data_IF_775962669530
#
_entry.id   IF_775962669530
#
_cell.length_a   1.000
_cell.length_b   1.000
_cell.length_c   1.000
_cell.angle_alpha   90.00
_cell.angle_beta   90.00
_cell.angle_gamma   90.00
#
_symmetry.space_group_name_H-M   'P 1'
#
loop_
_entity.id
_entity.type
_entity.pdbx_description
1 polymer ?
#
# COMPACT_ATOMS: atom_id res chain seq x y z
N UNK A 1 -3.31 18.85 -8.90
CA UNK A 1 -3.55 17.47 -9.26
C UNK A 1 -3.61 16.97 -10.38
N UNK A 2 -3.25 17.82 -11.42
CA UNK A 2 -3.05 17.25 -13.10
C UNK A 2 -2.01 16.31 -13.64
N UNK A 3 -0.86 16.02 -12.59
CA UNK A 3 -0.01 15.13 -12.36
C UNK A 3 -0.37 13.84 -12.13
N UNK A 4 -1.47 13.50 -10.78
CA UNK A 4 -1.70 12.34 -10.67
C UNK A 4 -2.74 12.28 -11.70
N UNK A 5 -3.69 12.87 -12.01
CA UNK A 5 -4.81 12.41 -12.61
C UNK A 5 -4.63 11.93 -14.13
N UNK A 6 -3.52 12.50 -14.55
CA UNK A 6 -2.26 11.74 -15.53
C UNK A 6 -1.89 10.47 -15.71
N UNK A 7 -1.51 10.11 -14.34
CA UNK A 7 -1.39 9.14 -13.93
C UNK A 7 -2.06 8.10 -13.66
N UNK A 8 -3.76 8.17 -13.18
CA UNK A 8 -4.39 7.81 -12.81
C UNK A 8 -5.39 7.21 -14.17
N UNK A 9 -5.24 7.75 -15.35
CA UNK A 9 -5.38 8.12 -17.00
C UNK A 9 -4.89 6.47 -17.04
N UNK A 10 -3.08 6.67 -16.74
CA UNK A 10 -2.83 5.44 -17.72
C UNK A 10 -2.66 4.26 -16.32
N UNK A 11 -3.53 3.95 -15.76
CA UNK A 11 -3.50 2.42 -15.36
C UNK A 11 -5.08 1.87 -16.26
N UNK A 12 -5.51 2.67 -16.83
CA UNK A 12 -6.50 1.67 -17.81
C UNK A 12 -5.58 1.32 -18.48
N UNK A 13 -4.47 1.43 -18.91
CA UNK A 13 -3.82 0.77 -20.29
C UNK A 13 -2.50 -0.04 -19.27
N UNK A 14 -3.29 -0.71 -17.90
CA UNK A 14 -2.58 -1.90 -17.32
C UNK A 14 -3.11 -3.18 -17.66
N UNK A 15 -2.04 -3.78 -17.63
CA UNK A 15 -2.13 -5.00 -17.78
C UNK A 15 -3.11 -6.08 -16.74
N UNK A 16 -3.41 -5.56 -15.43
CA UNK A 16 -4.01 -6.03 -14.40
C UNK A 16 -5.66 -5.61 -15.15
N UNK A 17 -5.79 -4.52 -15.51
CA UNK A 17 -7.13 -3.97 -15.87
C UNK A 17 -7.84 -4.54 -17.53
N UNK A 18 -8.55 -5.40 -17.77
CA UNK A 18 -8.66 -6.22 -18.45
C UNK A 18 -10.09 -6.25 -18.59
N UNK A 19 -11.23 -4.51 -18.89
CA UNK A 19 -12.79 -5.31 -18.90
C UNK A 19 -13.06 -5.78 -19.64
N UNK A 20 -12.68 -6.68 -20.87
CA UNK A 20 -13.23 -7.42 -21.73
C UNK A 20 -13.28 -8.77 -21.28
N UNK A 21 -12.57 -9.22 -20.41
CA UNK A 21 -12.38 -10.49 -20.10
C UNK A 21 -12.92 -10.83 -18.58
N UNK A 22 -13.55 -9.49 -18.05
CA UNK A 22 -14.60 -9.91 -16.59
C UNK A 22 -15.36 -9.88 -16.58
N UNK A 23 -16.04 -10.76 -15.78
CA UNK A 23 -17.47 -11.19 -16.22
C UNK A 23 -18.27 -10.07 -15.74
N UNK A 24 -19.58 -9.66 -16.01
CA UNK A 24 -20.42 -8.96 -16.26
C UNK A 24 -20.86 -7.85 -15.05
N UNK A 25 -20.90 -8.75 -13.72
CA UNK A 25 -20.33 -8.04 -12.22
C UNK A 25 -19.44 -6.86 -12.53
N UNK A 26 -18.40 -7.83 -12.65
CA UNK A 26 -16.77 -6.90 -12.43
C UNK A 26 -17.13 -5.62 -13.55
N UNK A 27 -16.81 -5.88 -14.56
CA UNK A 27 -17.17 -5.12 -15.26
C UNK A 27 -18.23 -3.80 -15.22
N UNK A 28 -19.56 -3.94 -14.12
CA UNK A 28 -20.10 -2.77 -13.40
C UNK A 28 -19.57 -2.25 -12.56
N UNK A 29 -18.45 -2.76 -11.93
CA UNK A 29 -18.08 -2.36 -10.68
C UNK A 29 -16.74 -1.36 -11.43
N UNK A 30 -16.06 -2.20 -12.33
CA UNK A 30 -14.94 -0.86 -12.88
C UNK A 30 -15.98 0.46 -13.50
N UNK A 31 -16.91 0.14 -14.15
CA UNK A 31 -17.76 1.18 -14.87
C UNK A 31 -17.98 2.57 -13.77
N UNK A 32 -18.20 2.29 -12.46
CA UNK A 32 -18.58 2.81 -11.60
C UNK A 32 -17.47 3.67 -10.84
N UNK A 33 -16.94 2.85 -10.42
CA UNK A 33 -15.18 3.18 -9.85
C UNK A 33 -14.68 3.90 -10.78
N UNK A 34 -14.51 3.94 -12.40
CA UNK A 34 -13.91 4.55 -13.27
C UNK A 34 -15.40 5.93 -13.23
N UNK A 35 -16.11 6.09 -13.41
CA UNK A 35 -17.00 7.20 -13.28
C UNK A 35 -17.23 8.01 -12.19
N UNK A 36 -16.36 7.54 -11.07
CA UNK A 36 -16.75 8.25 -9.50
C UNK A 36 -15.49 8.64 -8.97
N UNK A 37 -14.53 7.72 -9.23
CA UNK A 37 -13.38 7.97 -8.93
C UNK A 37 -11.97 8.29 -9.29
N UNK A 38 -12.78 8.23 -10.76
CA UNK A 38 -11.16 8.43 -12.09
C UNK A 38 -10.36 6.92 -12.25
N UNK A 39 -10.76 6.14 -11.20
CA UNK A 39 -9.76 4.80 -11.00
C UNK A 39 -10.60 3.58 -11.91
N UNK A 40 -9.66 2.76 -12.32
CA UNK A 40 -10.34 1.43 -12.84
C UNK A 40 -10.03 0.39 -11.33
N UNK A 41 -11.01 -0.74 -11.94
CA UNK A 41 -10.48 -1.77 -11.01
C UNK A 41 -9.82 -2.72 -11.46
N UNK A 42 -8.61 -2.72 -10.59
CA UNK A 42 -7.67 -3.75 -10.92
C UNK A 42 -7.72 -4.94 -10.17
N UNK A 43 -7.37 -5.91 -11.17
CA UNK A 43 -7.44 -7.29 -10.65
C UNK A 43 -5.80 -7.68 -10.20
N UNK A 44 -5.67 -9.16 -9.74
CA UNK A 44 -4.19 -9.78 -9.29
C UNK A 44 -3.80 -9.20 -7.16
N UNK A 45 -4.62 -9.00 -6.93
CA UNK A 45 -4.38 -8.77 -5.63
C UNK A 45 -4.77 -10.04 -4.82
N UNK A 46 -3.86 -10.13 -3.86
CA UNK A 46 -4.24 -11.41 -2.72
C UNK A 46 -4.64 -10.10 -1.67
N UNK A 47 -5.56 -10.80 -0.73
CA UNK A 47 -6.35 -10.09 0.17
C UNK A 47 -6.88 -11.19 1.01
N UNK A 48 -5.92 -10.87 2.19
CA UNK A 48 -5.92 -11.49 3.53
C UNK A 48 -6.39 -10.62 4.86
N UNK A 49 -7.78 -10.60 5.41
CA UNK A 49 -8.35 -10.62 6.62
C UNK A 49 -7.05 -10.56 8.29
N UNK A 50 -6.56 -9.81 8.96
CA UNK A 50 -6.20 -9.99 10.11
C UNK A 50 -6.90 -9.37 11.62
N UNK A 51 -6.65 -10.25 12.13
CA UNK A 51 -7.89 -10.07 13.28
C UNK A 51 -7.16 -9.88 14.56
N UNK A 52 -6.01 -9.52 14.41
CA UNK A 52 -5.66 -8.37 15.56
C UNK A 52 -4.03 -7.55 15.13
N UNK A 53 -4.05 -6.81 16.52
CA UNK A 53 -2.82 -5.35 16.14
C UNK A 53 -1.69 -5.99 16.22
N UNK A 54 -1.36 -7.34 16.65
CA UNK A 54 -0.50 -8.02 16.65
C UNK A 54 -0.16 -8.57 15.44
N UNK A 55 -1.09 -9.40 14.67
CA UNK A 55 -0.93 -9.72 13.43
C UNK A 55 -0.61 -8.94 12.63
N UNK A 56 -1.05 -7.77 12.67
CA UNK A 56 -1.13 -6.70 11.24
C UNK A 56 0.49 -6.09 11.55
N UNK A 57 0.82 -5.92 12.73
CA UNK A 57 2.56 -5.56 13.06
C UNK A 57 3.46 -6.64 12.86
N UNK A 58 3.16 -8.18 12.81
CA UNK A 58 3.66 -9.20 12.53
C UNK A 58 4.15 -9.27 11.53
N UNK A 59 2.98 -9.24 10.24
CA UNK A 59 2.50 -9.32 9.05
C UNK A 59 3.80 -8.10 8.51
N UNK A 60 3.37 -6.67 8.66
CA UNK A 60 4.60 -5.70 8.34
C UNK A 60 5.72 -6.02 7.93
N UNK A 61 6.18 -6.64 9.26
CA UNK A 61 7.71 -6.72 9.73
C UNK A 61 8.16 -7.51 9.09
N UNK A 62 7.17 -9.18 8.48
CA UNK A 62 7.70 -10.30 7.81
C UNK A 62 7.92 -9.41 6.14
N UNK A 63 6.41 -8.34 5.87
CA UNK A 63 6.80 -7.70 4.11
C UNK A 63 8.20 -6.86 4.09
N UNK A 64 8.55 -6.05 5.45
CA UNK A 64 9.77 -5.56 5.51
C UNK A 64 11.15 -6.02 5.56
N UNK A 65 11.39 -7.19 6.06
CA UNK A 65 11.94 -8.26 5.58
C UNK A 65 12.68 -8.94 4.74
N UNK A 66 11.40 -9.17 3.85
CA UNK A 66 11.45 -9.87 2.89
C UNK A 66 11.19 -8.47 1.35
N UNK A 67 11.74 -7.34 1.72
CA UNK A 67 11.77 -6.03 0.72
C UNK A 67 13.09 -6.42 0.10
N UNK A 68 12.65 -6.06 -1.41
CA UNK A 68 14.27 -6.34 -1.92
C UNK A 68 14.81 -4.78 -2.46
N UNK A 69 13.54 -4.10 -2.75
CA UNK A 69 13.67 -2.48 -3.74
C UNK A 69 13.04 -1.31 -3.13
N UNK A 70 12.28 -1.23 -2.57
CA UNK A 70 11.87 0.02 -2.16
C UNK A 70 10.27 -0.37 -0.87
N UNK A 71 10.61 0.15 0.14
CA UNK A 71 9.61 0.29 1.17
C UNK A 71 9.03 1.79 1.11
N UNK A 72 7.56 1.49 0.94
CA UNK A 72 7.10 3.49 1.05
C UNK A 72 5.88 3.21 2.52
N UNK A 73 6.12 3.80 3.46
CA UNK A 73 4.97 3.58 4.28
C UNK A 73 4.53 5.01 4.37
N UNK A 74 3.10 5.11 5.15
CA UNK A 74 2.62 6.37 6.09
C UNK A 74 1.56 5.97 6.73
N UNK A 75 1.81 6.95 7.89
CA UNK A 75 1.32 6.27 9.34
C UNK A 75 0.42 8.14 9.80
N UNK A 76 -0.29 7.71 10.62
CA UNK A 76 -0.49 8.69 11.10
C UNK A 76 -0.72 8.68 12.42
N UNK A 77 -0.25 7.59 13.16
CA UNK A 77 -0.46 7.54 14.81
C UNK A 77 0.87 6.88 15.06
N UNK A 78 2.33 7.28 14.54
CA UNK A 78 3.42 6.36 15.41
C UNK A 78 3.53 7.03 17.14
N UNK A 79 3.82 6.01 17.73
CA UNK A 79 4.42 6.19 19.33
C UNK A 79 5.32 4.97 19.20
N UNK A 80 6.54 5.42 20.49
CA UNK A 80 7.38 4.39 20.89
C UNK A 80 7.17 3.37 21.70
N UNK A 81 7.83 2.13 21.45
CA UNK A 81 7.46 1.09 22.07
C UNK A 81 6.89 0.08 21.70
N UNK A 82 6.90 -1.18 22.56
CA UNK A 82 6.08 -2.65 21.57
C UNK A 82 6.37 -2.97 20.08
N UNK A 83 5.39 -3.39 19.26
CA UNK A 83 5.80 -4.03 18.07
C UNK A 83 6.58 -2.78 16.74
N UNK A 84 6.01 -1.18 17.38
CA UNK A 84 6.34 -0.44 16.21
C UNK A 84 7.67 -0.19 16.62
N UNK A 85 8.20 -0.41 17.61
CA UNK A 85 10.34 -0.44 17.68
C UNK A 85 10.78 -1.48 16.46
N UNK A 86 9.69 -2.74 16.62
CA UNK A 86 10.46 -3.89 15.94
C UNK A 86 9.98 -3.42 14.42
N UNK A 87 9.23 -2.81 14.26
CA UNK A 87 8.80 -1.99 12.57
C UNK A 87 10.03 -1.69 12.55
N UNK A 88 10.12 -0.37 13.39
CA UNK A 88 11.35 0.64 12.79
C UNK A 88 12.62 0.12 12.85
N UNK A 89 13.06 -1.00 13.79
CA UNK A 89 14.33 -1.93 13.57
C UNK A 89 14.31 -2.39 12.50
N UNK A 90 13.36 -3.28 11.81
CA UNK A 90 12.70 -4.15 10.23
C UNK A 90 13.45 -2.74 9.50
N UNK A 91 13.05 -1.95 9.33
CA UNK A 91 12.95 -0.75 8.48
C UNK A 91 14.38 -0.21 8.09
N UNK A 92 14.90 -0.25 9.36
CA UNK A 92 16.43 0.08 9.54
C UNK A 92 17.50 -1.02 8.88
N UNK A 93 17.38 -2.35 9.16
CA UNK A 93 18.07 -3.58 8.87
C UNK A 93 17.49 -2.80 7.36
N UNK A 94 15.98 -3.24 6.68
CA UNK A 94 16.03 -3.29 4.97
C UNK A 94 16.98 -2.24 4.48
N UNK A 95 16.96 -0.49 4.88
CA UNK A 95 17.86 0.54 4.41
C UNK A 95 19.50 0.14 4.72
N UNK A 96 19.99 -0.62 5.67
CA UNK A 96 21.49 -1.40 5.32
C UNK A 96 21.57 -2.30 4.55
N UNK A 97 20.27 -3.37 4.22
CA UNK A 97 20.23 -4.25 2.95
C UNK A 97 20.18 -3.76 1.83
N UNK A 98 19.99 -2.20 1.33
CA UNK A 98 20.28 -1.18 0.39
C UNK A 98 18.76 -1.36 -0.38
N UNK A 99 17.73 -1.37 0.60
CA UNK A 99 16.65 -0.97 0.10
C UNK A 99 15.83 0.33 0.73
N UNK A 100 15.70 1.05 -0.51
CA UNK A 100 15.35 2.55 -0.50
C UNK A 100 13.33 2.55 -0.10
N UNK A 101 14.06 3.24 1.54
CA UNK A 101 12.80 3.27 2.58
C UNK A 101 13.02 4.29 2.48
N UNK A 102 11.15 4.71 2.94
CA UNK A 102 10.49 6.08 2.65
C UNK A 102 9.65 6.04 3.93
N UNK A 103 9.86 6.77 5.01
CA UNK A 103 8.26 6.64 6.07
C UNK A 103 8.10 8.25 6.20
N UNK A 104 6.66 8.52 6.14
CA UNK A 104 5.94 9.17 6.33
C UNK A 104 5.28 9.29 7.45
N UNK A 105 5.19 10.18 8.70
CA UNK A 105 4.54 10.21 10.00
C UNK A 105 4.05 11.48 9.71
N UNK A 106 2.69 11.01 10.21
CA UNK A 106 1.77 12.78 10.86
C UNK A 106 2.74 13.15 12.13
N UNK A 107 2.57 14.61 11.75
CA UNK A 107 3.74 15.31 13.31
C UNK A 107 2.35 15.41 14.05
N UNK A 108 0.74 15.37 14.11
CA UNK A 108 0.45 15.77 15.12
C UNK A 108 -0.05 14.17 15.91
N UNK A 109 0.02 13.21 15.28
CA UNK A 109 -0.64 11.88 15.81
C UNK A 109 1.19 10.94 16.29
N UNK A 110 2.02 11.61 15.87
CA UNK A 110 3.32 11.79 16.07
C UNK A 110 4.09 11.98 16.46
N UNK A 111 3.90 12.86 18.10
CA UNK A 111 4.75 13.95 18.86
C UNK A 111 6.49 13.38 18.77
N UNK A 112 6.97 14.01 18.82
CA UNK A 112 8.74 13.80 19.31
C UNK A 112 8.88 12.95 20.89
#
# INVERSE_FOLDING_TARGET
FTPFAKWFSQLNDCHAHMPETMGRHIYRIDELCNNRLGLPALSGNTLSLQQSPDEILHSIIEDIENAKTSIRMVFYIWHPGGLADSVASALIQASKRGVDVKLLLDSAGSPR
#
